data_IF_182787154639
#
_entry.id   IF_182787154639
#
_cell.length_a   1.000
_cell.length_b   1.000
_cell.length_c   1.000
_cell.angle_alpha   90.00
_cell.angle_beta   90.00
_cell.angle_gamma   90.00
#
_symmetry.space_group_name_H-M   'P 1'
#
loop_
_entity.id
_entity.type
_entity.pdbx_description
1 polymer ?
#
# COMPACT_ATOMS: atom_id res chain seq x y z
N UNK A 1 -36.49 47.48 8.94
CA UNK A 1 -36.24 47.54 10.19
C UNK A 1 -35.26 45.69 9.62
N UNK A 2 -34.04 46.06 9.05
CA UNK A 2 -33.75 44.24 8.56
C UNK A 2 -33.55 43.77 10.02
N UNK A 3 -33.67 42.25 9.62
CA UNK A 3 -33.91 41.16 10.84
C UNK A 3 -32.95 41.01 11.39
N UNK A 4 -32.60 41.25 12.63
CA UNK A 4 -30.98 40.77 13.83
C UNK A 4 -30.89 39.06 13.27
N UNK A 5 -32.08 38.64 13.23
CA UNK A 5 -31.82 37.55 13.05
C UNK A 5 -31.12 37.12 11.48
N UNK A 6 -31.58 37.69 10.16
CA UNK A 6 -31.71 37.99 8.92
C UNK A 6 -30.07 38.23 8.75
N UNK A 7 -29.16 39.10 9.30
CA UNK A 7 -27.77 39.57 9.13
C UNK A 7 -26.92 38.37 10.00
N UNK A 8 -27.56 38.17 11.31
CA UNK A 8 -26.26 37.71 11.78
C UNK A 8 -26.47 35.67 11.29
N UNK A 9 -27.21 35.27 10.99
CA UNK A 9 -27.46 33.95 9.62
C UNK A 9 -26.79 34.34 8.37
N UNK A 10 -26.65 35.66 8.12
CA UNK A 10 -25.81 35.72 6.60
C UNK A 10 -24.75 36.04 6.79
N UNK A 11 -23.90 36.97 8.18
CA UNK A 11 -22.90 36.59 8.91
C UNK A 11 -22.19 35.41 8.77
N UNK A 12 -22.96 34.38 9.33
CA UNK A 12 -22.29 32.48 9.70
C UNK A 12 -22.07 32.28 8.38
N UNK A 13 -23.18 32.51 7.59
CA UNK A 13 -22.97 31.63 6.31
C UNK A 13 -21.65 32.54 5.34
N UNK A 14 -21.61 33.84 5.46
CA UNK A 14 -20.40 34.09 4.62
C UNK A 14 -18.96 33.80 5.72
N UNK A 15 -19.18 33.30 7.00
CA UNK A 15 -17.98 33.07 7.40
C UNK A 15 -17.91 31.45 7.09
N UNK A 16 -18.18 30.50 6.96
CA UNK A 16 -18.59 29.15 6.46
C UNK A 16 -18.39 29.04 5.20
N UNK A 17 -18.43 29.65 4.34
CA UNK A 17 -18.80 30.14 2.94
C UNK A 17 -16.86 30.34 2.52
N UNK A 18 -16.55 31.40 3.28
CA UNK A 18 -15.00 31.60 3.19
C UNK A 18 -14.25 30.75 4.28
N UNK A 19 -14.73 30.20 4.85
CA UNK A 19 -13.52 28.94 5.74
C UNK A 19 -13.30 27.59 4.59
N UNK A 20 -11.52 28.21 4.04
CA UNK A 20 -11.30 27.11 3.67
C UNK A 20 -10.33 27.33 4.56
N UNK A 21 -10.20 25.87 5.58
CA UNK A 21 -9.13 25.71 6.72
C UNK A 21 -7.65 24.91 5.71
N UNK A 22 -8.09 24.46 4.65
CA UNK A 22 -6.99 23.71 3.63
C UNK A 22 -6.59 24.95 2.88
N UNK A 23 -6.69 26.10 2.31
CA UNK A 23 -6.04 27.18 1.45
C UNK A 23 -5.45 27.68 1.94
N UNK A 24 -4.30 27.70 0.75
CA UNK A 24 -2.84 28.47 1.66
C UNK A 24 -2.73 29.82 1.52
N UNK A 25 -3.12 30.25 2.89
CA UNK A 25 -3.17 31.64 3.55
C UNK A 25 -1.98 31.37 4.70
N UNK A 26 -1.35 32.38 4.96
CA UNK A 26 -0.65 32.94 6.39
C UNK A 26 -1.69 32.42 7.46
N UNK A 27 -2.37 32.82 7.58
CA UNK A 27 -3.47 32.54 8.54
C UNK A 27 -3.47 30.76 8.97
N UNK A 28 -3.95 30.16 8.02
CA UNK A 28 -4.37 28.57 7.69
C UNK A 28 -2.54 27.72 8.00
N UNK A 29 -1.76 28.24 7.77
CA UNK A 29 -0.15 28.02 7.68
C UNK A 29 0.12 28.20 9.55
N UNK A 30 0.04 29.08 9.86
CA UNK A 30 -0.02 29.27 10.95
C UNK A 30 -0.65 28.80 12.22
N UNK A 31 -1.58 28.63 12.11
CA UNK A 31 -2.89 27.27 12.46
C UNK A 31 -2.44 26.13 12.50
N UNK A 32 -2.17 25.37 11.17
CA UNK A 32 -1.05 23.92 10.95
C UNK A 32 -0.38 24.07 11.93
N UNK A 33 1.04 24.58 11.91
CA UNK A 33 1.80 24.96 12.96
C UNK A 33 1.51 24.97 14.45
N UNK A 34 0.76 25.44 14.78
CA UNK A 34 0.07 25.51 15.95
C UNK A 34 -0.65 24.51 16.49
N UNK A 35 -1.11 23.85 15.84
CA UNK A 35 -1.63 22.70 16.09
C UNK A 35 -0.56 21.17 15.66
N UNK A 36 0.00 21.77 15.04
CA UNK A 36 1.52 20.87 15.29
C UNK A 36 2.29 20.90 16.27
N UNK A 37 1.90 21.49 17.55
CA UNK A 37 2.97 22.25 18.49
C UNK A 37 4.38 22.73 18.01
N UNK A 38 4.75 23.21 17.15
CA UNK A 38 5.61 24.15 16.36
C UNK A 38 5.15 25.37 16.99
N UNK A 39 6.65 26.74 17.74
CA UNK A 39 6.73 27.92 17.46
C UNK A 39 6.34 28.68 16.00
N UNK A 40 5.62 29.58 15.69
CA UNK A 40 5.81 30.43 15.05
C UNK A 40 5.67 31.62 14.82
N UNK A 41 6.38 32.72 14.36
CA UNK A 41 6.29 34.09 14.39
C UNK A 41 6.32 34.66 12.91
N UNK A 42 5.87 35.62 13.60
CA UNK A 42 5.81 37.12 11.97
C UNK A 42 6.47 37.97 11.94
N UNK A 43 7.78 38.16 10.70
CA UNK A 43 8.17 39.34 10.88
C UNK A 43 8.11 40.29 9.49
N UNK A 44 8.32 41.58 9.73
CA UNK A 44 8.64 42.52 8.61
C UNK A 44 9.92 41.91 8.00
N UNK A 45 9.99 41.65 6.68
CA UNK A 45 11.43 41.49 6.50
C UNK A 45 12.00 42.76 5.28
N UNK A 46 10.40 43.49 4.51
CA UNK A 46 10.96 44.54 3.61
C UNK A 46 9.76 45.16 3.83
N UNK A 47 9.57 46.58 2.98
CA UNK A 47 8.68 47.15 3.41
C UNK A 47 7.17 46.16 2.29
N UNK A 48 7.65 45.24 1.36
CA UNK A 48 6.63 44.21 0.49
C UNK A 48 6.94 42.83 1.04
N UNK A 49 7.65 42.66 1.87
CA UNK A 49 7.96 41.40 2.44
C UNK A 49 7.60 40.84 3.90
N UNK A 50 6.70 40.09 4.24
CA UNK A 50 6.56 39.59 5.57
C UNK A 50 7.03 38.06 5.35
N UNK A 51 8.04 37.65 6.63
CA UNK A 51 8.34 35.99 6.74
C UNK A 51 7.45 35.76 7.80
N UNK A 52 6.79 34.34 7.60
CA UNK A 52 6.46 33.77 8.56
C UNK A 52 8.04 32.71 8.99
N UNK A 53 8.60 32.80 10.10
CA UNK A 53 9.37 31.64 10.20
C UNK A 53 8.77 30.82 11.48
N UNK A 54 9.13 29.24 11.11
CA UNK A 54 8.49 27.88 12.13
C UNK A 54 9.90 27.47 12.79
N UNK A 55 9.70 27.23 13.65
CA UNK A 55 10.84 26.40 14.61
C UNK A 55 10.12 25.25 15.57
N UNK A 56 10.91 24.12 15.83
CA UNK A 56 11.39 23.17 16.51
C UNK A 56 12.63 23.14 17.11
N UNK A 57 12.78 21.85 17.65
CA UNK A 57 14.20 21.49 17.80
C UNK A 57 15.21 21.95 17.11
N UNK A 58 15.04 21.50 16.37
CA UNK A 58 16.29 21.58 15.33
C UNK A 58 15.86 22.20 13.80
N UNK A 59 14.52 21.80 13.33
CA UNK A 59 14.23 22.29 11.89
C UNK A 59 13.41 23.88 11.99
N UNK A 60 14.23 24.87 11.28
CA UNK A 60 13.72 26.07 11.09
C UNK A 60 13.37 26.61 9.94
N UNK A 61 11.91 26.77 9.50
CA UNK A 61 11.84 27.02 8.57
C UNK A 61 11.30 28.73 8.58
N UNK A 62 11.55 29.10 7.14
CA UNK A 62 11.27 30.83 7.11
C UNK A 62 10.27 30.42 5.57
N UNK A 63 9.48 31.26 5.74
CA UNK A 63 8.77 31.65 4.19
C UNK A 63 8.16 32.52 4.06
N UNK A 64 9.01 33.40 3.31
CA UNK A 64 8.68 34.70 2.14
C UNK A 64 7.15 34.74 1.89
N UNK A 65 6.80 35.92 2.16
CA UNK A 65 5.14 36.84 1.83
C UNK A 65 5.72 37.33 1.20
N UNK A 66 4.74 38.06 -0.23
CA UNK A 66 4.67 39.54 -0.23
C UNK A 66 3.32 40.14 0.43
N UNK A 67 3.47 41.57 0.79
CA UNK A 67 2.39 41.86 1.74
C UNK A 67 1.43 42.40 1.03
N UNK A 68 1.69 42.45 0.05
CA UNK A 68 0.05 43.27 -1.06
C UNK A 68 -0.66 41.80 -1.50
N UNK A 69 -0.49 40.78 -1.98
CA UNK A 69 -1.10 39.94 -2.52
C UNK A 69 -0.91 38.51 -1.63
N UNK A 70 -0.45 38.32 -0.47
CA UNK A 70 -0.13 37.26 0.24
C UNK A 70 0.26 35.87 -0.37
N UNK A 71 1.42 36.33 -1.28
CA UNK A 71 1.85 35.13 -1.95
C UNK A 71 2.80 34.84 -1.37
N UNK A 72 3.18 33.22 -1.69
CA UNK A 72 4.52 32.86 -1.31
C UNK A 72 5.51 32.90 -2.27
N UNK A 73 6.53 33.51 -1.83
CA UNK A 73 7.91 34.12 -2.31
C UNK A 73 8.92 32.84 -2.75
N UNK A 74 9.33 32.51 -0.71
CA UNK A 74 10.49 31.74 -0.84
C UNK A 74 9.97 30.88 0.26
N UNK A 75 10.67 29.82 0.22
CA UNK A 75 10.77 29.03 1.30
C UNK A 75 12.66 28.50 1.80
N UNK A 76 12.70 28.71 2.95
CA UNK A 76 13.76 28.53 3.44
C UNK A 76 13.82 27.45 4.52
N UNK A 77 14.81 26.08 4.32
CA UNK A 77 14.72 25.50 5.35
C UNK A 77 16.03 25.31 6.22
N UNK A 78 16.30 25.72 7.40
CA UNK A 78 17.90 25.99 8.03
C UNK A 78 17.39 24.94 8.89
N UNK A 79 18.35 23.92 9.38
CA UNK A 79 18.85 23.23 11.02
C UNK A 79 19.80 23.90 11.43
N UNK A 80 19.23 23.36 13.00
CA UNK A 80 20.08 24.40 13.75
C UNK A 80 21.28 23.84 14.09
N UNK A 81 21.57 22.47 13.53
CA UNK A 81 23.21 21.74 13.35
C UNK A 81 23.48 21.78 12.11
N UNK A 82 24.97 21.37 12.01
CA UNK A 82 25.68 21.32 10.69
C UNK A 82 25.61 20.34 9.52
N UNK A 83 23.90 20.05 9.77
CA UNK A 83 23.47 19.19 8.20
C UNK A 83 23.03 19.86 6.82
N UNK A 84 24.35 20.35 6.75
CA UNK A 84 24.31 21.20 4.82
C UNK A 84 24.16 20.10 3.95
N UNK A 85 23.93 18.71 4.02
CA UNK A 85 23.81 17.93 3.26
C UNK A 85 22.23 17.39 3.16
N UNK A 86 21.64 17.90 3.89
CA UNK A 86 20.17 17.15 4.21
C UNK A 86 19.53 17.83 3.28
N UNK A 87 18.62 16.81 2.28
CA UNK A 87 18.48 17.38 0.85
C UNK A 87 16.63 17.46 1.02
N UNK A 88 16.46 18.68 0.80
CA UNK A 88 14.97 18.89 0.54
C UNK A 88 14.41 19.12 -0.45
N UNK A 89 14.95 19.24 -1.58
CA UNK A 89 15.21 19.33 -2.85
C UNK A 89 14.54 18.07 -3.55
N UNK A 90 13.73 18.37 -4.68
CA UNK A 90 13.24 17.53 -6.21
C UNK A 90 13.91 17.86 -6.95
N UNK A 91 15.03 16.84 -7.42
CA UNK A 91 16.06 18.05 -8.18
C UNK A 91 16.46 19.36 -8.30
N UNK A 92 16.06 20.13 -8.79
CA UNK A 92 16.39 21.96 -8.50
C UNK A 92 15.17 22.66 -7.72
N UNK A 93 14.38 21.77 -7.09
CA UNK A 93 13.27 22.64 -7.06
C UNK A 93 13.17 22.44 -5.12
N UNK A 94 12.92 23.20 -4.50
CA UNK A 94 12.63 23.43 -2.82
C UNK A 94 11.19 22.56 -2.91
N UNK A 95 11.40 21.26 -2.11
CA UNK A 95 9.84 20.47 -1.87
C UNK A 95 9.01 21.09 -0.76
N UNK A 96 9.23 21.86 0.54
CA UNK A 96 8.77 22.66 0.79
C UNK A 96 7.56 23.93 0.05
N UNK A 97 8.83 25.10 -0.58
CA UNK A 97 8.10 25.80 -2.02
C UNK A 97 7.04 25.41 -2.68
N UNK A 98 7.61 24.24 -3.11
CA UNK A 98 6.53 23.40 -4.31
C UNK A 98 5.27 23.29 -3.47
N UNK A 99 5.28 22.54 -2.21
CA UNK A 99 4.68 22.43 -1.37
C UNK A 99 2.95 23.84 -1.41
N UNK A 100 3.75 24.50 -1.08
CA UNK A 100 2.78 25.80 -1.14
C UNK A 100 2.18 26.79 -2.31
N UNK A 101 3.25 26.19 -3.30
CA UNK A 101 2.96 27.01 -4.85
C UNK A 101 2.17 26.20 -5.97
N UNK A 102 2.57 24.23 -6.06
CA UNK A 102 2.22 24.02 -7.02
C UNK A 102 0.68 23.34 -6.79
N UNK A 103 0.37 23.22 -5.53
CA UNK A 103 -0.94 22.45 -5.14
C UNK A 103 -1.32 23.13 -4.46
N UNK A 104 -3.16 23.06 -4.50
CA UNK A 104 -4.05 23.93 -4.71
C UNK A 104 -4.60 23.95 -2.82
N UNK A 105 -4.24 23.19 -1.96
CA UNK A 105 -4.42 23.27 -0.40
C UNK A 105 -2.93 23.28 0.24
N UNK A 106 -3.08 22.92 1.41
CA UNK A 106 -2.16 22.90 2.14
C UNK A 106 -1.58 21.10 2.69
N UNK A 107 -2.37 20.34 2.07
CA UNK A 107 -2.07 18.90 2.35
C UNK A 107 -0.63 18.20 1.91
N UNK A 108 -0.18 18.77 1.20
CA UNK A 108 1.33 18.26 0.54
C UNK A 108 2.07 19.03 1.84
N UNK A 109 1.65 20.28 1.94
CA UNK A 109 2.68 20.94 2.92
C UNK A 109 2.45 20.40 4.79
N UNK A 110 1.47 20.20 4.59
CA UNK A 110 1.01 19.66 6.27
C UNK A 110 2.21 17.87 5.96
N UNK A 111 1.74 17.42 4.97
CA UNK A 111 2.52 15.68 4.77
C UNK A 111 4.02 15.73 5.37
N UNK A 112 4.40 16.81 4.27
CA UNK A 112 6.22 16.87 4.25
C UNK A 112 6.42 17.83 5.70
N UNK A 113 5.49 18.72 6.78
CA UNK A 113 5.97 19.28 7.76
C UNK A 113 5.64 17.91 8.62
N UNK A 114 4.73 17.13 8.55
CA UNK A 114 4.85 16.21 9.83
C UNK A 114 5.96 14.85 9.31
N UNK A 115 6.44 15.06 8.57
CA UNK A 115 8.07 14.38 8.09
C UNK A 115 8.79 14.64 9.00
N UNK A 116 8.97 16.12 8.36
CA UNK A 116 10.15 16.77 9.35
C UNK A 116 9.80 16.90 10.82
N UNK A 117 8.75 17.22 10.94
CA UNK A 117 8.09 16.97 12.84
C UNK A 117 8.75 15.60 13.83
N UNK A 118 8.62 14.60 12.81
CA UNK A 118 8.76 13.43 13.09
C UNK A 118 10.34 13.54 13.34
N UNK A 119 11.47 13.34 11.97
CA UNK A 119 12.82 13.28 12.38
C UNK A 119 13.42 14.40 13.31
N UNK A 120 12.52 15.47 13.46
CA UNK A 120 13.01 16.61 14.96
C UNK A 120 13.12 16.09 15.64
N UNK A 121 11.85 15.31 16.34
CA UNK A 121 11.21 14.49 17.70
C UNK A 121 12.29 13.47 17.97
N UNK A 122 13.14 12.70 17.08
CA UNK A 122 13.56 11.41 16.96
C UNK A 122 15.02 11.23 16.94
N UNK A 123 15.68 13.10 16.37
CA UNK A 123 16.82 13.07 16.44
C UNK A 123 16.97 13.80 17.80
N UNK A 124 18.62 13.44 18.21
CA UNK A 124 18.95 13.64 19.42
C UNK A 124 20.42 15.12 19.27
N UNK A 125 20.45 15.78 19.07
CA UNK A 125 21.39 16.92 19.03
C UNK A 125 22.41 17.41 20.39
N UNK A 126 22.96 16.76 20.96
CA UNK A 126 23.78 16.96 21.99
C UNK A 126 25.22 17.02 21.93
N UNK A 127 25.69 18.56 22.06
CA UNK A 127 26.72 19.10 21.22
C UNK A 127 27.80 18.92 22.40
N UNK A 128 27.05 19.27 23.64
CA UNK A 128 28.79 18.92 24.64
C UNK A 128 28.37 17.42 25.29
N UNK A 129 27.65 16.45 24.81
CA UNK A 129 27.62 14.89 25.38
C UNK A 129 29.12 14.08 24.79
N UNK A 130 29.65 13.16 25.51
CA UNK A 130 31.10 12.57 24.69
C UNK A 130 30.25 11.38 24.57
N UNK A 131 28.49 11.05 24.30
CA UNK A 131 28.31 9.76 23.93
C UNK A 131 27.84 10.37 22.30
N UNK A 132 27.97 9.68 21.68
CA UNK A 132 27.40 9.38 19.73
C UNK A 132 25.85 9.36 19.99
N UNK A 133 25.19 10.28 19.49
CA UNK A 133 23.58 10.37 20.19
C UNK A 133 22.90 10.30 18.62
N UNK A 134 22.20 9.13 18.85
CA UNK A 134 21.18 9.06 17.67
C UNK A 134 20.93 10.31 16.46
N UNK A 135 21.40 10.92 15.79
CA UNK A 135 20.76 11.49 14.75
C UNK A 135 20.24 11.16 14.01
N UNK A 136 18.44 11.17 13.50
CA UNK A 136 17.57 10.49 12.39
C UNK A 136 17.92 11.54 10.95
N UNK A 137 17.78 12.96 11.49
CA UNK A 137 18.57 13.40 9.98
C UNK A 137 19.86 13.15 9.22
N UNK A 138 20.77 12.85 10.18
CA UNK A 138 21.83 12.11 9.58
C UNK A 138 21.73 11.14 8.91
N UNK A 139 21.20 9.99 9.86
CA UNK A 139 20.70 8.67 9.20
C UNK A 139 20.00 8.88 7.70
N UNK A 140 18.99 9.31 7.84
CA UNK A 140 17.66 10.04 6.94
C UNK A 140 18.82 10.07 5.36
N UNK A 141 20.16 10.96 5.40
CA UNK A 141 20.92 11.73 4.22
C UNK A 141 21.51 10.44 3.95
N UNK A 142 21.87 9.15 4.61
CA UNK A 142 23.04 8.97 4.60
C UNK A 142 22.34 7.42 3.70
N UNK A 143 21.38 7.10 4.62
CA UNK A 143 20.44 5.71 4.22
C UNK A 143 20.37 5.37 2.60
N UNK A 144 20.16 6.54 1.81
CA UNK A 144 19.56 6.30 0.25
C UNK A 144 21.05 5.35 -0.04
N UNK A 145 22.31 6.13 0.20
CA UNK A 145 23.51 5.45 -0.42
C UNK A 145 23.67 4.11 -0.11
N UNK A 146 23.54 3.48 1.25
CA UNK A 146 23.70 2.28 2.08
C UNK A 146 22.88 1.16 1.29
N UNK A 147 21.06 1.99 0.69
CA UNK A 147 20.07 1.20 0.09
C UNK A 147 20.77 0.67 -0.94
N UNK A 148 21.45 1.79 -1.82
CA UNK A 148 21.75 1.87 -2.98
C UNK A 148 23.50 0.51 -3.43
N UNK A 149 23.99 0.79 -2.61
CA UNK A 149 25.16 0.13 -2.26
C UNK A 149 24.89 -1.15 -2.16
N UNK A 150 23.69 -1.24 -0.88
CA UNK A 150 23.39 -3.11 -0.93
C UNK A 150 22.20 -3.67 -1.90
N UNK A 151 21.92 -3.10 -2.61
CA UNK A 151 20.49 -3.30 -3.85
C UNK A 151 22.13 -4.05 -4.83
N UNK A 152 22.76 -3.15 -5.24
CA UNK A 152 24.23 -3.07 -6.33
C UNK A 152 24.75 -4.37 -5.92
N UNK A 153 24.83 -5.18 -4.87
CA UNK A 153 26.23 -5.95 -4.23
C UNK A 153 25.08 -7.52 -4.35
N UNK A 154 23.27 -6.91 -4.55
CA UNK A 154 22.83 -8.30 -4.79
C UNK A 154 21.53 -8.04 -6.25
N UNK A 155 22.60 -7.47 -7.01
CA UNK A 155 22.33 -7.56 -8.84
C UNK A 155 20.58 -7.08 -8.59
N UNK A 156 20.26 -6.15 -7.94
CA UNK A 156 18.33 -5.85 -7.86
C UNK A 156 18.42 -5.40 -9.06
N UNK A 157 18.91 -4.42 -10.06
CA UNK A 157 19.04 -3.42 -11.08
C UNK A 157 17.82 -2.14 -10.12
N UNK A 158 17.96 -1.84 -9.21
CA UNK A 158 17.46 -0.96 -8.89
C UNK A 158 18.15 -0.03 -8.49
N UNK A 159 17.38 1.59 -8.86
CA UNK A 159 17.88 3.31 -8.40
C UNK A 159 16.93 3.32 -7.62
N UNK A 160 17.98 3.80 -6.01
CA UNK A 160 17.63 4.88 -5.22
C UNK A 160 17.01 6.22 -5.66
N UNK A 161 16.24 6.86 -4.93
CA UNK A 161 15.89 8.07 -5.49
C UNK A 161 14.98 8.60 -4.24
N UNK A 162 15.56 10.00 -3.98
CA UNK A 162 14.76 10.72 -2.80
C UNK A 162 14.21 11.80 -2.96
N UNK A 163 12.90 11.91 -2.70
CA UNK A 163 12.25 13.16 -2.36
C UNK A 163 11.01 13.14 -3.97
N UNK A 164 10.44 12.37 -4.07
CA UNK A 164 10.20 11.79 -5.67
C UNK A 164 8.19 12.22 -5.33
N UNK A 165 7.82 13.25 -6.01
CA UNK A 165 6.42 13.69 -6.30
C UNK A 165 6.44 14.77 -5.51
N UNK A 166 7.13 15.57 -4.99
CA UNK A 166 7.51 16.57 -4.24
C UNK A 166 7.13 15.95 -2.43
N UNK A 167 7.50 14.84 -2.40
CA UNK A 167 7.07 14.00 -0.59
C UNK A 167 8.71 13.71 -0.41
N UNK A 168 8.57 13.78 0.86
CA UNK A 168 9.83 13.44 1.71
C UNK A 168 10.05 11.83 1.72
N UNK A 169 10.67 11.04 1.28
CA UNK A 169 10.77 9.96 1.22
C UNK A 169 12.50 9.22 0.57
N UNK A 170 12.44 7.70 0.59
CA UNK A 170 13.19 6.92 0.12
C UNK A 170 12.71 5.93 -1.21
N UNK A 171 12.76 6.23 -2.02
CA UNK A 171 12.19 5.51 -3.30
C UNK A 171 12.86 4.28 -4.29
N UNK A 172 12.45 3.16 -4.30
CA UNK A 172 12.97 2.24 -5.35
C UNK A 172 12.61 2.27 -6.19
N UNK A 173 13.40 2.53 -7.60
CA UNK A 173 13.04 2.74 -9.13
C UNK A 173 13.33 2.15 -9.75
N UNK A 174 12.27 1.32 -10.68
CA UNK A 174 12.96 0.46 -11.73
C UNK A 174 13.76 1.15 -12.97
N UNK A 175 14.32 0.34 -13.91
CA UNK A 175 15.23 0.91 -14.97
C UNK A 175 14.13 1.72 -16.10
N UNK A 176 13.32 1.48 -15.74
CA UNK A 176 12.25 2.10 -16.95
C UNK A 176 11.64 3.30 -15.76
N UNK A 177 12.10 3.78 -14.79
CA UNK A 177 11.19 5.05 -13.88
C UNK A 177 10.02 4.50 -13.46
N UNK A 178 9.62 3.49 -13.32
CA UNK A 178 8.61 2.87 -12.25
C UNK A 178 8.60 3.28 -10.93
N UNK A 179 7.94 3.58 -9.99
CA UNK A 179 8.09 3.22 -8.44
C UNK A 179 7.63 1.78 -8.40
N UNK A 180 8.66 1.16 -7.26
CA UNK A 180 8.19 0.09 -7.10
C UNK A 180 8.31 -0.02 -5.27
N UNK A 181 8.72 0.95 -4.55
CA UNK A 181 8.93 1.19 -3.34
C UNK A 181 8.99 2.27 -2.74
N UNK A 182 8.44 2.46 -1.33
CA UNK A 182 8.77 3.63 -0.87
C UNK A 182 9.51 3.52 0.31
N UNK A 183 10.40 4.09 0.89
CA UNK A 183 11.02 4.33 2.46
C UNK A 183 10.61 5.05 3.38
N UNK A 184 9.94 5.16 3.96
CA UNK A 184 9.82 6.18 5.39
C UNK A 184 9.63 6.22 6.99
N UNK A 185 10.35 6.91 7.71
CA UNK A 185 9.80 6.64 9.03
C UNK A 185 9.01 6.88 8.96
N UNK A 186 8.02 6.05 10.16
CA UNK A 186 6.77 6.19 11.01
C UNK A 186 6.94 5.62 12.49
N UNK A 187 5.66 6.08 13.55
CA UNK A 187 6.12 6.00 14.85
C UNK A 187 5.71 4.58 14.68
N UNK A 188 6.44 3.83 15.63
CA UNK A 188 6.11 2.54 15.72
C UNK A 188 4.63 2.05 16.61
N UNK A 189 4.15 0.97 16.76
CA UNK A 189 3.16 0.52 17.70
C UNK A 189 3.97 0.24 19.14
N UNK A 190 4.62 0.42 18.99
CA UNK A 190 6.06 0.15 20.38
C UNK A 190 6.81 0.98 20.54
N UNK A 191 6.23 2.02 21.79
CA UNK A 191 7.49 3.19 22.46
C UNK A 191 8.67 2.35 22.52
N UNK A 192 8.98 1.48 22.97
CA UNK A 192 10.08 0.84 23.61
C UNK A 192 10.84 0.64 23.06
N UNK A 193 10.32 -0.01 21.31
CA UNK A 193 10.93 -0.20 20.26
C UNK A 193 11.89 0.38 20.38
N UNK A 194 13.39 0.00 20.14
CA UNK A 194 14.82 0.91 20.07
C UNK A 194 14.65 1.04 18.32
N UNK A 195 15.41 1.53 17.51
CA UNK A 195 15.99 1.85 16.74
C UNK A 195 17.23 2.50 16.59
N UNK A 196 18.13 1.37 15.68
CA UNK A 196 19.54 1.94 15.84
C UNK A 196 19.88 2.40 14.46
N UNK A 197 21.53 3.03 14.40
CA UNK A 197 22.09 3.66 13.48
C UNK A 197 23.01 2.22 12.67
N UNK A 198 22.32 1.58 11.61
CA UNK A 198 22.21 0.27 11.15
C UNK A 198 23.39 1.07 9.63
N UNK A 199 24.39 1.04 9.13
CA UNK A 199 25.57 1.02 8.19
C UNK A 199 25.52 -0.40 7.33
N UNK A 200 25.25 -0.03 5.96
CA UNK A 200 25.84 -1.00 4.97
C UNK A 200 27.06 -1.14 4.95
N UNK A 201 27.66 -1.91 4.80
CA UNK A 201 29.45 -2.27 4.48
C UNK A 201 29.38 -2.67 3.26
N UNK A 202 30.19 -2.37 2.22
CA UNK A 202 30.47 -2.37 0.76
C UNK A 202 31.53 -3.68 1.06
N UNK A 203 32.86 -3.61 2.10
CA UNK A 203 33.52 -4.65 2.56
C UNK A 203 33.44 -5.70 3.00
N UNK A 204 32.19 -5.75 3.94
CA UNK A 204 31.72 -7.41 4.56
C UNK A 204 29.92 -7.62 3.74
N UNK A 205 30.19 -6.78 2.91
CA UNK A 205 28.44 -7.02 2.37
C UNK A 205 27.22 -7.16 3.48
N UNK A 206 27.39 -6.56 4.67
CA UNK A 206 26.43 -6.57 5.71
C UNK A 206 26.00 -5.84 6.21
N UNK A 207 24.50 -5.43 6.80
CA UNK A 207 24.34 -4.38 7.75
C UNK A 207 25.08 -4.05 9.01
N UNK A 208 26.22 -3.22 9.41
CA UNK A 208 26.60 -3.21 10.84
C UNK A 208 25.91 -2.11 11.28
N UNK A 209 25.94 -2.37 12.96
CA UNK A 209 25.72 -1.51 14.23
C UNK A 209 27.12 -0.98 14.56
N UNK A 210 27.59 0.10 14.12
CA UNK A 210 28.79 0.72 14.70
C UNK A 210 28.78 1.12 16.04
N UNK A 211 27.63 1.65 16.55
CA UNK A 211 27.25 2.03 17.70
C UNK A 211 25.94 1.87 18.24
N UNK A 212 26.41 0.44 19.01
CA UNK A 212 24.93 0.38 19.74
C UNK A 212 24.45 0.76 21.02
N UNK A 213 24.83 2.28 21.42
CA UNK A 213 24.71 2.99 22.28
C UNK A 213 24.06 4.12 21.62
N UNK A 214 23.64 4.19 20.30
CA UNK A 214 23.18 5.74 19.79
C UNK A 214 22.04 4.64 18.96
N UNK A 215 20.67 5.03 20.19
CA UNK A 215 19.93 4.34 19.03
C UNK A 215 18.27 5.98 19.48
N UNK A 216 17.52 5.40 18.71
CA UNK A 216 16.04 6.49 19.26
C UNK A 216 15.23 5.85 19.80
N UNK A 217 14.08 5.29 20.21
CA UNK A 217 12.82 4.65 20.63
C UNK A 217 11.64 5.76 20.03
N UNK A 218 10.93 4.13 19.70
CA UNK A 218 9.27 4.71 19.35
C UNK A 218 9.39 4.70 17.77
N UNK A 219 10.26 4.56 17.18
CA UNK A 219 10.09 4.90 15.24
C UNK A 219 10.77 3.53 14.73
N UNK A 220 10.24 2.87 13.40
CA UNK A 220 10.28 2.37 12.84
C UNK A 220 10.75 2.74 11.20
N UNK A 221 11.39 2.27 10.59
CA UNK A 221 11.47 2.04 8.82
C UNK A 221 10.29 1.69 8.19
N UNK A 222 9.32 1.89 7.53
CA UNK A 222 8.21 1.46 6.53
C UNK A 222 8.92 1.41 5.58
N UNK A 223 8.55 0.15 4.94
CA UNK A 223 8.58 -0.30 3.87
C UNK A 223 7.39 -0.33 2.49
N UNK A 224 7.12 0.66 1.90
CA UNK A 224 5.57 0.48 1.16
C UNK A 224 5.80 0.00 0.06
N UNK A 225 4.67 -0.94 -0.28
CA UNK A 225 4.83 -1.08 -2.10
C UNK A 225 4.33 0.15 -2.95
N UNK A 226 4.63 0.50 -3.71
CA UNK A 226 3.80 1.99 -4.48
C UNK A 226 3.37 1.13 -5.94
N UNK A 227 3.83 0.22 -6.54
CA UNK A 227 2.94 -0.29 -7.86
C UNK A 227 1.68 -0.70 -7.87
N UNK A 228 1.82 -0.62 -8.81
CA UNK A 228 0.17 -0.02 -9.49
C UNK A 228 -0.36 -1.43 -9.04
N UNK A 229 -0.06 -2.52 -8.67
CA UNK A 229 -1.31 -3.67 -8.46
C UNK A 229 -0.89 -4.46 -7.06
N UNK A 230 -2.29 -5.12 -6.53
CA UNK A 230 -2.34 -5.37 -5.16
C UNK A 230 -1.47 -6.73 -5.15
N UNK A 231 -0.33 -6.49 -4.30
CA UNK A 231 0.63 -7.92 -4.19
C UNK A 231 0.46 -8.63 -3.23
N UNK A 232 0.25 -9.67 -3.08
CA UNK A 232 -0.03 -10.93 -2.24
C UNK A 232 0.96 -11.93 -1.67
N UNK A 233 1.20 -11.58 -0.41
CA UNK A 233 2.37 -12.67 0.38
C UNK A 233 1.45 -13.64 1.16
N UNK A 234 2.88 -14.97 1.49
CA UNK A 234 2.08 -15.97 1.86
C UNK A 234 2.08 -15.49 3.28
N UNK A 235 1.35 -15.86 4.41
CA UNK A 235 0.88 -15.25 5.53
C UNK A 235 2.67 -15.64 6.52
N UNK A 236 3.06 -17.05 6.04
CA UNK A 236 4.19 -17.38 7.30
C UNK A 236 5.83 -16.80 6.33
N UNK A 237 5.54 -16.11 5.19
CA UNK A 237 6.61 -14.86 4.87
C UNK A 237 7.19 -13.95 5.62
N UNK A 238 6.08 -13.38 6.49
CA UNK A 238 6.40 -11.90 7.26
C UNK A 238 5.77 -12.15 8.51
N UNK A 239 6.25 -12.05 9.39
CA UNK A 239 5.93 -12.26 10.90
C UNK A 239 5.22 -11.03 10.76
N UNK A 240 3.70 -11.14 11.70
CA UNK A 240 2.75 -10.30 11.40
C UNK A 240 2.86 -8.93 12.35
N UNK A 241 4.02 -9.11 13.30
CA UNK A 241 4.22 -7.99 13.97
C UNK A 241 4.74 -6.66 12.52
N UNK A 242 5.55 -7.74 11.58
CA UNK A 242 5.78 -6.57 10.67
C UNK A 242 5.18 -6.03 9.34
N UNK A 243 3.44 -6.39 9.53
CA UNK A 243 2.98 -5.82 8.84
C UNK A 243 2.30 -5.01 9.34
N UNK A 244 2.58 -3.23 8.01
CA UNK A 244 2.12 -2.54 8.61
C UNK A 244 0.42 -2.37 8.71
N UNK A 245 -0.63 -2.67 9.32
CA UNK A 245 -2.01 -2.18 9.09
C UNK A 245 -2.39 -0.74 9.43
N UNK A 246 -2.32 -0.47 7.98
CA UNK A 246 -2.92 1.61 7.20
C UNK A 246 -4.10 1.76 8.37
N UNK A 247 -4.43 2.15 9.57
CA UNK A 247 -5.00 2.44 10.25
C UNK A 247 -6.55 3.60 10.16
N UNK A 248 -5.75 4.11 8.99
CA UNK A 248 -6.79 5.06 8.45
C UNK A 248 -7.27 5.09 6.75
N UNK A 249 -7.37 3.75 6.40
CA UNK A 249 -7.93 3.02 5.13
C UNK A 249 -8.90 1.39 5.80
N UNK A 250 -8.76 1.24 6.43
CA UNK A 250 -9.31 0.08 6.77
C UNK A 250 -10.35 -0.66 7.83
N UNK A 251 -11.05 0.51 8.48
CA UNK A 251 -12.19 0.46 9.33
C UNK A 251 -13.05 -0.03 9.09
N UNK A 252 -13.25 -0.08 7.83
CA UNK A 252 -14.46 -0.47 6.87
C UNK A 252 -13.88 -1.64 5.78
N UNK A 253 -13.16 -2.78 5.88
CA UNK A 253 -13.24 -3.47 5.06
C UNK A 253 -13.43 -4.66 6.12
N UNK A 254 -13.74 -5.74 5.65
CA UNK A 254 -14.12 -6.90 6.13
C UNK A 254 -12.61 -8.03 6.70
N UNK A 255 -12.80 -8.40 7.13
CA UNK A 255 -11.56 -9.72 7.67
C UNK A 255 -11.19 -9.95 5.93
N UNK A 256 -9.66 -9.40 5.93
CA UNK A 256 -8.82 -10.16 4.61
C UNK A 256 -9.23 -11.39 4.39
N UNK A 257 -9.52 -11.00 2.68
CA UNK A 257 -10.36 -12.49 1.82
C UNK A 257 -8.43 -13.23 1.75
N UNK A 258 -8.31 -14.54 1.74
CA UNK A 258 -7.11 -15.12 1.08
C UNK A 258 -7.34 -14.89 -0.14
N UNK A 259 -6.32 -14.74 -0.92
CA UNK A 259 -6.57 -14.92 -2.29
C UNK A 259 -6.11 -16.34 -2.63
N UNK A 260 -7.17 -16.79 -3.60
CA UNK A 260 -7.38 -18.29 -4.22
C UNK A 260 -6.96 -18.05 -5.91
N UNK A 261 -6.17 -18.78 -6.50
CA UNK A 261 -6.53 -19.43 -7.94
C UNK A 261 -7.14 -19.77 -7.68
N UNK A 262 -8.19 -19.47 -9.18
CA UNK A 262 -9.26 -20.32 -9.95
C UNK A 262 -8.91 -20.17 -11.45
N UNK A 263 -9.07 -21.42 -12.16
CA UNK A 263 -9.18 -21.39 -13.45
C UNK A 263 -10.98 -21.52 -13.99
N UNK A 264 -10.84 -20.44 -14.86
CA UNK A 264 -12.20 -20.51 -15.76
C UNK A 264 -12.05 -20.89 -16.77
N UNK A 265 -10.74 -21.16 -17.42
CA UNK A 265 -10.38 -21.51 -18.37
C UNK A 265 -10.73 -23.37 -18.57
N UNK A 266 -11.24 -23.58 -19.78
CA UNK A 266 -11.96 -25.03 -19.61
C UNK A 266 -10.55 -25.71 -20.11
N UNK A 267 -9.13 -24.98 -20.60
CA UNK A 267 -8.57 -25.97 -21.17
C UNK A 267 -7.72 -25.87 -20.11
N UNK A 268 -7.41 -25.70 -19.15
CA UNK A 268 -6.57 -25.48 -18.04
C UNK A 268 -7.00 -26.21 -16.91
N UNK A 269 -6.24 -27.32 -16.69
CA UNK A 269 -6.96 -27.87 -15.03
C UNK A 269 -5.47 -27.19 -14.17
N UNK A 270 -6.32 -26.49 -13.42
CA UNK A 270 -5.66 -25.60 -12.50
C UNK A 270 -4.97 -26.81 -11.02
N UNK A 271 -4.16 -27.16 -10.52
CA UNK A 271 -3.45 -27.75 -9.16
C UNK A 271 -2.99 -26.49 -8.37
N UNK A 272 -3.51 -26.18 -7.47
CA UNK A 272 -3.24 -25.00 -6.64
C UNK A 272 -2.66 -25.81 -5.33
N UNK A 273 -1.02 -26.04 -5.08
CA UNK A 273 -0.79 -27.15 -4.08
C UNK A 273 -0.30 -25.77 -3.16
N UNK A 274 -0.31 -24.55 -2.90
CA UNK A 274 -0.06 -23.84 -2.31
C UNK A 274 -0.50 -24.21 -0.73
N UNK A 275 0.31 -23.88 -0.28
CA UNK A 275 0.32 -24.83 1.40
C UNK A 275 -0.06 -23.62 2.88
N UNK A 276 0.15 -22.41 2.05
CA UNK A 276 -0.08 -20.92 2.55
C UNK A 276 -0.98 -20.22 2.07
N UNK A 277 -1.87 -19.44 3.01
CA UNK A 277 -2.95 -18.88 2.50
C UNK A 277 -1.80 -17.38 1.86
N UNK A 278 -2.43 -16.65 0.88
CA UNK A 278 -1.66 -15.53 0.34
C UNK A 278 -2.44 -14.03 0.98
N UNK A 279 -2.41 -13.10 1.35
CA UNK A 279 -3.21 -11.71 1.69
C UNK A 279 -2.72 -10.71 1.15
N UNK A 280 -3.22 -9.69 0.57
CA UNK A 280 -2.43 -8.62 0.48
C UNK A 280 -1.91 -7.50 1.18
N UNK A 281 -0.78 -7.47 0.99
CA UNK A 281 0.53 -6.53 2.23
C UNK A 281 0.71 -5.16 1.39
N UNK A 282 1.25 -4.41 1.57
CA UNK A 282 1.50 -3.17 0.72
C UNK A 282 2.49 -2.65 1.83
N UNK A 283 2.23 -2.68 3.13
CA UNK A 283 3.54 -1.84 4.08
C UNK A 283 4.18 -2.86 4.90
N UNK A 284 5.52 -2.60 5.31
CA UNK A 284 6.38 -3.48 5.94
C UNK A 284 6.76 -2.88 6.90
N UNK A 285 6.93 -3.45 8.27
CA UNK A 285 7.76 -1.96 9.35
C UNK A 285 9.22 -3.24 9.11
N UNK A 286 10.34 -2.63 8.65
CA UNK A 286 11.45 -2.86 8.82
C UNK A 286 12.07 -2.34 9.86
N UNK A 287 12.53 -3.49 11.06
CA UNK A 287 13.20 -3.37 12.34
C UNK A 287 14.66 -3.32 11.71
N UNK A 288 16.09 -2.86 12.47
CA UNK A 288 17.25 -3.06 12.21
C UNK A 288 17.66 -5.07 12.17
N UNK A 289 16.70 -5.39 12.68
CA UNK A 289 17.43 -6.81 12.21
C UNK A 289 17.00 -7.27 11.42
N UNK A 290 16.00 -6.98 10.33
CA UNK A 290 15.18 -7.06 9.15
C UNK A 290 15.53 -6.31 8.19
N UNK A 291 16.29 -5.17 7.83
CA UNK A 291 16.41 -4.69 7.12
C UNK A 291 17.06 -5.93 5.54
N UNK A 292 17.34 -6.65 5.76
CA UNK A 292 17.42 -7.39 4.76
C UNK A 292 16.15 -8.25 4.51
N UNK A 293 15.50 -8.92 4.89
CA UNK A 293 14.08 -9.10 4.23
C UNK A 293 13.60 -7.88 3.11
N UNK A 294 14.20 -6.32 3.15
CA UNK A 294 14.09 -5.85 1.73
C UNK A 294 13.54 -6.36 0.36
N UNK A 295 15.04 -7.60 0.25
CA UNK A 295 15.27 -7.80 -0.54
C UNK A 295 14.18 -9.24 -1.03
N UNK A 296 13.63 -9.65 0.53
CA UNK A 296 12.75 -10.92 0.11
C UNK A 296 11.74 -9.91 -0.60
N UNK A 297 11.15 -9.36 0.37
CA UNK A 297 10.00 -8.67 0.00
C UNK A 297 10.04 -8.37 -1.84
N UNK A 298 11.49 -7.80 -1.97
CA UNK A 298 11.51 -7.15 -3.33
C UNK A 298 11.54 -8.39 -4.74
N UNK A 299 11.66 -9.97 -3.74
CA UNK A 299 12.13 -10.51 -4.84
C UNK A 299 10.81 -11.10 -5.16
N UNK A 300 9.54 -11.31 -4.17
CA UNK A 300 8.50 -11.88 -3.95
C UNK A 300 7.96 -10.62 -4.55
N UNK A 301 7.85 -9.64 -4.83
CA UNK A 301 6.74 -8.88 -5.17
C UNK A 301 7.33 -8.79 -7.19
N UNK A 302 8.60 -9.05 -7.18
CA UNK A 302 8.64 -9.44 -8.51
C UNK A 302 8.18 -10.92 -9.70
N UNK A 303 8.48 -11.83 -8.43
CA UNK A 303 7.87 -13.21 -8.57
C UNK A 303 6.23 -13.04 -9.06
N UNK A 304 5.88 -12.31 -7.88
CA UNK A 304 4.58 -12.04 -7.81
C UNK A 304 3.94 -11.63 -9.27
N UNK A 305 4.29 -10.40 -9.58
CA UNK A 305 3.91 -9.26 -10.93
C UNK A 305 4.57 -10.29 -12.19
N UNK A 306 5.64 -10.87 -11.99
CA UNK A 306 6.17 -11.48 -13.46
C UNK A 306 5.59 -12.78 -13.64
N UNK A 307 4.77 -13.57 -12.35
CA UNK A 307 4.92 -15.12 -12.55
C UNK A 307 3.15 -15.27 -12.02
N UNK A 308 2.84 -15.11 -10.66
CA UNK A 308 1.71 -15.47 -10.28
C UNK A 308 0.40 -14.45 -11.03
N UNK A 309 0.82 -13.32 -10.57
CA UNK A 309 -0.51 -12.43 -11.21
C UNK A 309 -0.49 -12.47 -12.74
N UNK A 310 0.49 -12.74 -13.47
CA UNK A 310 -0.02 -13.17 -15.52
C UNK A 310 -0.64 -13.95 -15.29
N UNK A 311 -0.35 -15.28 -14.81
CA UNK A 311 -1.30 -16.57 -14.58
C UNK A 311 -2.50 -16.17 -13.94
N UNK A 312 -3.03 -15.74 -12.68
CA UNK A 312 -4.46 -15.47 -12.83
C UNK A 312 -4.94 -14.89 -13.40
N UNK A 313 -4.57 -13.51 -13.94
CA UNK A 313 -4.82 -12.88 -15.03
C UNK A 313 -5.51 -13.85 -15.96
N UNK A 314 -4.47 -14.59 -16.49
CA UNK A 314 -4.57 -16.13 -17.92
C UNK A 314 -5.81 -16.89 -17.27
N UNK A 315 -5.63 -17.20 -15.80
CA UNK A 315 -6.80 -18.08 -15.32
C UNK A 315 -8.52 -17.51 -15.00
N UNK A 316 -8.21 -16.01 -14.81
CA UNK A 316 -10.01 -15.37 -15.01
C UNK A 316 -9.66 -15.07 -16.43
N UNK A 317 -11.40 -15.27 -16.88
CA UNK A 317 -12.54 -13.97 -16.57
C UNK A 317 -13.64 -14.92 -17.21
N UNK A 318 -14.86 -13.96 -17.42
CA UNK A 318 -15.30 -13.03 -17.81
C UNK A 318 -15.92 -12.01 -17.46
N UNK A 319 -16.03 -12.03 -16.24
CA UNK A 319 -16.75 -10.71 -15.85
C UNK A 319 -16.78 -9.82 -14.70
N UNK A 320 -15.76 -10.03 -13.68
CA UNK A 320 -15.31 -9.31 -12.40
C UNK A 320 -15.00 -7.64 -12.30
N UNK A 321 -14.73 -7.05 -13.92
CA UNK A 321 -14.25 -6.17 -13.69
C UNK A 321 -14.71 -4.89 -14.54
N UNK A 322 -16.10 -5.01 -14.10
CA UNK A 322 -17.30 -3.68 -14.36
C UNK A 322 -17.07 -2.63 -13.25
N UNK A 323 -15.86 -2.99 -12.52
CA UNK A 323 -16.17 -2.07 -11.32
C UNK A 323 -14.12 -1.21 -11.04
N UNK A 324 -13.59 -2.07 -11.54
CA UNK A 324 -11.87 -1.40 -11.16
C UNK A 324 -11.06 -1.02 -12.04
N UNK A 325 -11.41 -0.12 -13.50
CA UNK A 325 -10.87 1.51 -14.00
C UNK A 325 -11.30 2.11 -13.99
N UNK A 326 -10.98 3.43 -13.55
CA UNK A 326 -10.98 4.41 -13.47
C UNK A 326 -11.60 5.84 -15.19
N UNK A 327 -12.46 6.33 -14.46
CA UNK A 327 -12.52 7.34 -15.55
C UNK A 327 -12.59 8.61 -14.46
N UNK A 328 -11.79 9.66 -14.05
CA UNK A 328 -11.65 10.67 -13.84
C UNK A 328 -12.37 11.98 -14.63
N UNK A 329 -13.23 12.27 -14.33
CA UNK A 329 -14.09 13.36 -14.76
C UNK A 329 -15.44 14.08 -15.79
N UNK A 330 -16.42 14.03 -14.85
CA UNK A 330 -17.27 15.38 -15.38
C UNK A 330 -18.70 15.59 -14.04
N UNK A 331 -18.31 16.84 -13.83
CA UNK A 331 -19.21 18.00 -12.95
C UNK A 331 -20.55 17.08 -12.96
N UNK A 332 -20.98 16.93 -11.77
CA UNK A 332 -22.74 17.43 -12.00
C UNK A 332 -23.73 17.22 -10.43
N UNK A 333 -23.75 18.53 -9.87
CA UNK A 333 -24.81 18.60 -8.87
C UNK A 333 -25.76 17.32 -8.27
N UNK A 334 -26.12 17.24 -7.29
CA UNK A 334 -27.06 16.96 -5.96
C UNK A 334 -28.54 17.42 -5.92
N UNK A 335 -29.55 16.85 -6.05
CA UNK A 335 -30.15 16.70 -5.24
C UNK A 335 -31.31 15.22 -4.62
N UNK A 336 -31.21 15.21 -3.42
CA UNK A 336 -32.82 14.43 -2.87
C UNK A 336 -33.93 15.06 -2.63
N UNK A 337 -34.93 14.90 -2.03
CA UNK A 337 -35.18 13.74 -0.78
C UNK A 337 -36.11 13.09 -0.31
N UNK A 338 -36.15 12.07 0.60
CA UNK A 338 -37.35 12.28 1.25
C UNK A 338 -37.79 9.96 0.92
N UNK A 339 -38.52 8.86 1.74
CA UNK A 339 -38.28 8.53 3.17
C UNK A 339 -38.41 7.74 3.77
N UNK A 340 -38.13 7.48 4.74
CA UNK A 340 -38.56 6.57 5.95
C UNK A 340 -40.34 5.79 5.88
N UNK A 341 -40.58 4.23 6.42
CA UNK A 341 -40.79 4.12 7.73
C UNK A 341 -40.50 2.77 8.28
N UNK A 342 -40.79 2.23 9.07
CA UNK A 342 -40.13 1.61 10.09
C UNK A 342 -39.99 0.23 10.36
N UNK A 343 -38.98 0.00 11.59
CA UNK A 343 -38.59 -1.95 12.26
C UNK A 343 -39.57 -2.67 12.59
N UNK A 344 -39.58 -3.99 13.10
CA UNK A 344 -39.21 -4.47 14.19
C UNK A 344 -37.94 -5.23 14.75
N UNK A 345 -38.30 -5.62 16.29
CA UNK A 345 -37.36 -6.26 16.71
C UNK A 345 -37.27 -7.43 16.90
N UNK A 346 -36.63 -8.14 17.27
CA UNK A 346 -36.22 -9.63 18.79
C UNK A 346 -35.53 -10.22 17.97
N UNK A 347 -34.38 -10.75 18.54
CA UNK A 347 -33.96 -11.80 19.92
C UNK A 347 -33.51 -13.42 19.34
N UNK A 348 -32.43 -13.21 19.81
CA UNK A 348 -31.89 -14.83 20.26
C UNK A 348 -32.08 -15.87 19.36
N UNK A 349 -30.35 -16.16 19.09
CA UNK A 349 -29.53 -17.08 19.93
C UNK A 349 -29.92 -18.88 19.99
N UNK A 350 -29.05 -19.82 20.04
CA UNK A 350 -28.56 -21.07 20.20
C UNK A 350 -29.02 -21.85 19.72
N UNK A 351 -28.89 -22.88 19.04
CA UNK A 351 -28.21 -24.52 19.78
C UNK A 351 -29.43 -25.24 19.87
N UNK A 352 -29.26 -26.88 20.02
CA UNK A 352 -28.31 -27.50 19.11
C UNK A 352 -28.86 -28.80 19.10
N UNK A 353 -27.86 -30.12 18.90
CA UNK A 353 -28.66 -31.06 19.52
C UNK A 353 -29.47 -32.53 18.72
N UNK A 354 -28.85 -32.90 17.60
CA UNK A 354 -29.16 -34.63 17.71
C UNK A 354 -30.05 -35.29 17.82
N UNK A 355 -29.72 -36.01 16.65
CA UNK A 355 -30.23 -37.72 16.63
C UNK A 355 -31.88 -38.44 17.11
N UNK A 356 -31.88 -39.12 15.58
CA UNK A 356 -32.17 -40.52 15.76
C UNK A 356 -33.54 -41.24 15.28
N UNK A 357 -32.81 -41.72 13.83
CA UNK A 357 -33.29 -43.20 13.78
C UNK A 357 -34.51 -43.35 12.86
N UNK A 358 -34.26 -43.54 11.94
CA UNK A 358 -35.12 -44.65 10.61
C UNK A 358 -36.17 -45.27 11.15
N UNK A 359 -36.90 -45.78 10.21
CA UNK A 359 -37.49 -47.05 9.77
C UNK A 359 -38.50 -47.74 10.39
N UNK A 360 -39.87 -48.40 9.81
CA UNK A 360 -40.26 -49.14 8.90
C UNK A 360 -41.64 -48.92 8.39
N UNK A 361 -42.07 -49.62 7.38
CA UNK A 361 -42.53 -50.35 6.59
C UNK A 361 -43.97 -51.13 7.09
N UNK A 362 -44.58 -50.96 6.17
CA UNK A 362 -45.69 -51.85 6.07
C UNK A 362 -46.31 -51.91 4.54
N UNK A 363 -46.18 -52.66 3.84
CA UNK A 363 -46.78 -53.09 2.49
C UNK A 363 -48.23 -53.89 3.08
N UNK A 364 -49.28 -53.72 1.99
CA UNK A 364 -49.81 -54.48 1.66
C UNK A 364 -50.16 -54.69 0.09
N UNK A 365 -49.50 -56.21 -0.51
CA UNK A 365 -50.48 -56.98 -1.35
C UNK A 365 -51.78 -56.63 -2.46
N UNK A 366 -51.05 -56.88 -3.74
CA UNK A 366 -51.82 -57.22 -4.48
C UNK A 366 -53.12 -57.26 -5.28
N UNK A 367 -53.06 -57.05 -6.45
CA UNK A 367 -54.07 -58.03 -7.73
C UNK A 367 -53.84 -57.74 -9.20
N UNK A 368 -53.57 -58.70 -9.60
CA UNK A 368 -53.25 -58.82 -11.27
C UNK A 368 -54.19 -58.23 -12.25
N UNK A 369 -53.83 -57.16 -13.11
CA UNK A 369 -54.88 -57.52 -14.69
C UNK A 369 -53.84 -57.08 -15.40
N UNK A 370 -53.89 -57.66 -17.24
CA UNK A 370 -52.92 -57.97 -18.10
C UNK A 370 -52.78 -56.34 -18.99
N UNK A 371 -51.65 -56.93 -19.66
CA UNK A 371 -51.00 -56.27 -20.65
C UNK A 371 -51.72 -55.03 -20.95
N UNK A 372 -50.36 -54.06 -21.04
CA UNK A 372 -49.64 -52.85 -21.57
C UNK A 372 -48.16 -52.94 -21.37
N UNK A 373 -47.72 -53.26 -22.55
CA UNK A 373 -46.19 -52.66 -22.34
C UNK A 373 -45.63 -51.12 -22.47
N UNK A 374 -45.66 -50.78 -21.36
CA UNK A 374 -45.04 -48.77 -21.22
C UNK A 374 -43.69 -49.20 -20.84
N UNK A 375 -42.80 -48.86 -21.64
CA UNK A 375 -41.65 -48.53 -22.15
C UNK A 375 -41.34 -47.65 -20.88
N UNK A 376 -40.69 -48.10 -20.04
CA UNK A 376 -39.81 -47.07 -18.54
C UNK A 376 -38.97 -46.49 -19.10
N UNK A 377 -39.46 -44.57 -18.78
CA UNK A 377 -38.58 -43.26 -18.71
C UNK A 377 -37.21 -43.44 -18.80
N UNK A 378 -36.64 -44.57 -18.30
CA UNK A 378 -35.25 -45.07 -17.50
C UNK A 378 -34.56 -45.75 -19.29
N UNK A 379 -34.93 -46.03 -19.92
CA UNK A 379 -34.75 -46.50 -21.64
C UNK A 379 -34.49 -45.49 -22.35
N UNK A 380 -35.12 -44.57 -22.63
CA UNK A 380 -35.15 -43.54 -23.41
C UNK A 380 -33.63 -42.19 -22.77
N UNK A 381 -33.64 -42.23 -21.41
CA UNK A 381 -32.64 -41.41 -20.95
C UNK A 381 -31.40 -41.85 -21.33
N UNK A 382 -31.32 -42.74 -21.75
CA UNK A 382 -29.67 -43.75 -22.32
C UNK A 382 -29.18 -43.33 -23.11
N UNK A 383 -29.64 -42.83 -24.25
CA UNK A 383 -29.01 -42.51 -25.48
C UNK A 383 -29.07 -40.83 -26.26
N UNK A 384 -28.34 -40.37 -25.34
CA UNK A 384 -27.98 -38.91 -26.15
C UNK A 384 -25.82 -39.25 -26.30
N UNK A 385 -26.31 -39.91 -27.75
CA UNK A 385 -25.17 -40.56 -28.33
C UNK A 385 -24.58 -38.32 -28.69
N UNK A 386 -23.78 -37.83 -27.75
CA UNK A 386 -23.12 -36.78 -28.06
C UNK A 386 -21.87 -37.93 -28.60
N UNK A 387 -21.96 -37.36 -30.13
CA UNK A 387 -20.78 -37.82 -30.88
C UNK A 387 -19.35 -36.97 -30.40
N UNK A 388 -18.35 -37.96 -30.37
CA UNK A 388 -17.07 -37.73 -30.04
C UNK A 388 -16.43 -36.92 -30.92
N UNK A 389 -16.33 -35.87 -31.10
CA UNK A 389 -15.91 -34.64 -31.47
C UNK A 389 -14.54 -34.57 -30.43
N UNK A 390 -13.91 -36.05 -30.78
CA UNK A 390 -12.10 -36.07 -29.89
C UNK A 390 -11.16 -35.37 -30.80
N UNK A 391 -11.43 -35.06 -32.08
CA UNK A 391 -10.31 -34.96 -33.39
C UNK A 391 -10.18 -33.43 -33.72
N UNK A 392 -10.74 -32.52 -32.98
CA UNK A 392 -10.33 -31.09 -33.53
C UNK A 392 -9.95 -29.74 -32.77
N UNK A 393 -8.90 -30.56 -31.63
CA UNK A 393 -7.69 -29.96 -30.81
C UNK A 393 -5.98 -30.47 -30.71
N UNK A 394 -5.92 -31.18 -31.37
CA UNK A 394 -4.07 -31.61 -30.86
C UNK A 394 -3.39 -31.37 -29.90
N UNK A 395 -3.95 -30.77 -28.93
CA UNK A 395 -3.48 -30.85 -27.50
C UNK A 395 -4.35 -31.30 -26.27
N UNK A 396 -4.29 -32.27 -25.77
CA UNK A 396 -5.22 -32.60 -24.55
C UNK A 396 -5.35 -30.98 -23.41
N UNK A 397 -6.07 -31.34 -22.40
CA UNK A 397 -5.79 -30.55 -21.13
C UNK A 397 -4.75 -30.20 -20.60
N UNK A 398 -4.16 -28.97 -20.28
CA UNK A 398 -2.90 -28.89 -19.75
C UNK A 398 -3.27 -28.51 -18.11
N UNK A 399 -2.52 -29.64 -17.82
CA UNK A 399 -2.43 -29.32 -15.96
C UNK A 399 -1.38 -28.27 -15.80
N UNK A 400 -1.76 -27.60 -15.31
CA UNK A 400 -0.63 -26.29 -14.63
C UNK A 400 -0.80 -26.51 -13.27
N UNK A 401 0.37 -26.57 -12.56
CA UNK A 401 0.66 -26.57 -11.09
C UNK A 401 1.21 -25.40 -10.57
N UNK A 402 0.23 -24.91 -9.69
CA UNK A 402 1.34 -23.45 -8.61
C UNK A 402 1.47 -23.63 -7.31
N UNK A 403 2.62 -23.46 -6.87
CA UNK A 403 2.73 -23.22 -5.64
C UNK A 403 3.90 -22.35 -5.21
N UNK A 404 4.15 -22.29 -3.93
CA UNK A 404 4.86 -20.88 -3.50
C UNK A 404 6.34 -20.53 -4.09
N UNK A 405 6.83 -22.02 -4.56
CA UNK A 405 8.30 -21.80 -5.11
C UNK A 405 8.70 -22.44 -6.32
N UNK A 406 7.52 -22.89 -7.02
CA UNK A 406 7.97 -22.91 -8.46
C UNK A 406 6.42 -23.10 -9.41
N UNK A 407 6.20 -22.96 -10.37
CA UNK A 407 5.40 -23.29 -11.02
C UNK A 407 5.34 -24.14 -12.52
N UNK A 408 4.94 -25.31 -12.57
CA UNK A 408 4.95 -26.56 -13.41
C UNK A 408 4.05 -26.46 -14.63
N UNK A 409 4.25 -26.84 -15.97
CA UNK A 409 3.14 -26.99 -16.57
C UNK A 409 3.65 -28.36 -17.38
N UNK A 410 2.54 -29.72 -17.68
CA UNK A 410 2.24 -30.78 -18.11
C UNK A 410 3.81 -31.81 -18.43
N UNK A 411 4.58 -31.50 -17.07
CA UNK A 411 5.60 -32.34 -16.24
C UNK A 411 7.04 -31.93 -17.12
N UNK A 412 7.26 -30.94 -17.87
CA UNK A 412 8.14 -30.50 -18.41
C UNK A 412 8.47 -29.46 -18.73
N UNK A 413 8.16 -28.13 -18.50
CA UNK A 413 8.42 -26.94 -18.17
C UNK A 413 8.26 -26.53 -16.52
N UNK A 414 9.29 -26.19 -15.72
CA UNK A 414 9.25 -25.47 -14.55
C UNK A 414 9.91 -24.23 -14.83
N UNK A 415 9.17 -23.78 -14.10
CA UNK A 415 9.93 -21.75 -13.11
C UNK A 415 9.67 -22.05 -11.68
N UNK A 416 11.07 -21.82 -11.44
CA UNK A 416 10.89 -21.33 -9.91
C UNK A 416 11.59 -20.57 -9.22
N UNK A 417 11.27 -20.00 -8.36
CA UNK A 417 11.38 -18.79 -7.49
C UNK A 417 12.58 -18.86 -7.33
N UNK A 418 13.62 -19.63 -6.93
CA UNK A 418 14.77 -19.84 -6.48
C UNK A 418 16.04 -19.64 -7.13
N UNK A 419 15.62 -20.34 -8.71
CA UNK A 419 16.73 -20.69 -9.33
C UNK A 419 16.66 -19.93 -10.72
N UNK A 420 15.39 -19.62 -10.93
CA UNK A 420 15.43 -18.75 -11.89
C UNK A 420 15.15 -17.10 -12.56
N UNK A 421 15.88 -16.39 -13.11
CA UNK A 421 15.68 -15.25 -13.18
C UNK A 421 14.69 -14.70 -13.88
N UNK A 422 14.60 -13.40 -14.08
CA UNK A 422 13.41 -12.10 -14.62
C UNK A 422 13.20 -12.91 -16.18
N UNK A 423 14.10 -13.21 -16.95
CA UNK A 423 14.02 -13.53 -18.42
C UNK A 423 13.50 -14.90 -18.29
N UNK A 424 14.22 -15.91 -17.53
CA UNK A 424 13.15 -16.97 -17.42
C UNK A 424 11.46 -16.84 -17.35
N UNK A 425 11.31 -16.47 -16.21
CA UNK A 425 9.87 -16.37 -15.93
C UNK A 425 8.83 -15.67 -16.59
N UNK A 426 9.34 -14.84 -17.80
CA UNK A 426 8.92 -13.92 -18.42
C UNK A 426 8.82 -15.27 -19.88
N UNK A 427 9.82 -15.67 -20.26
CA UNK A 427 9.61 -16.96 -21.60
C UNK A 427 8.67 -17.91 -21.24
N UNK A 428 9.10 -18.57 -19.63
CA UNK A 428 7.87 -19.06 -18.97
C UNK A 428 6.57 -18.13 -19.24
N UNK A 429 5.67 -17.20 -18.65
CA UNK A 429 4.44 -16.73 -19.24
C UNK A 429 4.06 -16.58 -20.45
N UNK A 430 5.20 -16.12 -21.30
CA UNK A 430 5.11 -16.20 -22.82
C UNK A 430 4.26 -17.46 -23.61
N UNK A 431 5.29 -18.66 -22.81
CA UNK A 431 4.73 -20.04 -23.08
C UNK A 431 3.45 -20.29 -22.83
N UNK A 432 3.00 -19.81 -21.78
CA UNK A 432 1.89 -20.42 -21.10
C UNK A 432 0.66 -19.61 -21.91
N UNK A 433 1.39 -18.51 -22.10
CA UNK A 433 -0.02 -17.55 -23.28
C UNK A 433 -0.09 -18.20 -24.53
N UNK A 434 0.94 -18.93 -25.15
CA UNK A 434 0.52 -19.47 -26.45
C UNK A 434 -0.33 -20.84 -26.35
N UNK A 435 -0.35 -21.27 -25.26
CA UNK A 435 -1.04 -22.76 -24.87
C UNK A 435 -2.31 -22.92 -24.40
N UNK A 436 -2.68 -21.81 -23.22
CA UNK A 436 -4.01 -21.33 -23.02
C UNK A 436 -4.96 -20.31 -24.36
#
# INVERSE_FOLDING_TARGET
MTDAYFELLGKMITRFVNYKPGSITLENITRLCQTMGLESFVDQVDTNISRLSIASKIIVIDIDYETTDGKVIDVKLVLASNFDKFDYFNGNANILYRSLTAYSDLHEFHHNLKFLTLLDAYSSIDIESTTSQFDLFEYYSVLPRYLQNYLDDNNTNLNVKTNLNDRFGIYLVDPNGDEIGKLTFTITQDPNQRYYEYKYSTDTKEWINESSESYTSGITLLFELVGCRDTYFPKDHIPAEQIHENSNVEANKGPLKPFLFKSYTPRVRLFNDFTVDLYAVSAFQLLNENISLCLDILKWYRWWNLVLYPISELLGSPNDDAKSRITVNKVGQSQSPQGDPPLPTSLHRRSSIKNRRRSSVNEPTMLNDERFQQFTLTEIMGSTVVEDDEDMLGEGPIDLFINEDYVYLNNREICSYYDNDAEKWQQFITLLKQKV
#
